data_IF_790695603947
#
_entry.id   IF_790695603947
#
_cell.length_a   1.000
_cell.length_b   1.000
_cell.length_c   1.000
_cell.angle_alpha   90.00
_cell.angle_beta   90.00
_cell.angle_gamma   90.00
#
_symmetry.space_group_name_H-M   'P 1'
#
loop_
_entity.id
_entity.type
_entity.pdbx_description
1 polymer ?
#
# COMPACT_ATOMS: atom_id res chain seq x y z
N UNK A 1 -3.04 -20.05 4.79
CA UNK A 1 -3.44 -18.60 4.56
C UNK A 1 -3.16 -17.92 2.83
N UNK A 2 -3.26 -17.52 2.15
CA UNK A 2 -3.33 -16.80 0.99
C UNK A 2 -2.81 -15.33 1.50
N UNK A 3 -2.57 -14.04 1.19
CA UNK A 3 -2.11 -12.67 1.53
C UNK A 3 -3.15 -12.20 0.35
N UNK A 4 -4.43 -11.67 0.40
CA UNK A 4 -5.48 -11.04 -0.68
C UNK A 4 -4.37 -9.80 -0.50
N UNK A 5 -5.45 -8.80 -1.77
CA UNK A 5 -5.37 -7.43 -1.89
C UNK A 5 -5.84 -6.51 -0.88
N UNK A 6 -7.17 -7.14 -0.34
CA UNK A 6 -8.28 -6.80 0.09
C UNK A 6 -7.93 -7.00 1.63
N UNK A 7 -7.60 -7.99 2.14
CA UNK A 7 -6.62 -8.29 3.24
C UNK A 7 -5.99 -7.03 3.78
N UNK A 8 -5.13 -6.92 3.04
CA UNK A 8 -3.62 -5.96 2.98
C UNK A 8 -4.44 -4.32 3.29
N UNK A 9 -5.58 -3.98 1.82
CA UNK A 9 -5.62 -2.65 1.99
C UNK A 9 -7.22 -2.51 3.61
N UNK A 10 -7.56 -3.80 3.58
CA UNK A 10 -8.19 -3.25 5.05
C UNK A 10 -7.27 -3.00 6.73
N UNK A 11 -6.50 -3.69 6.45
CA UNK A 11 -5.53 -3.66 7.18
C UNK A 11 -4.40 -2.27 7.73
N UNK A 12 -4.16 -1.71 6.38
CA UNK A 12 -3.51 -0.21 6.04
C UNK A 12 -4.84 0.53 6.70
N UNK A 13 -5.76 0.45 5.94
CA UNK A 13 -7.01 1.26 5.96
C UNK A 13 -7.23 1.69 7.85
N UNK A 14 -7.22 0.43 8.48
CA UNK A 14 -7.44 0.62 10.28
C UNK A 14 -5.99 1.01 10.84
N UNK A 15 -5.16 0.74 10.06
CA UNK A 15 -3.87 1.42 10.74
C UNK A 15 -3.48 3.15 10.58
N UNK A 16 -4.09 3.32 9.29
CA UNK A 16 -4.25 5.12 8.99
C UNK A 16 -5.67 5.71 9.21
N UNK A 17 -6.88 5.01 9.57
CA UNK A 17 -7.99 5.65 10.22
C UNK A 17 -8.69 6.26 8.84
N UNK A 18 -8.15 5.10 8.10
CA UNK A 18 -9.02 5.63 6.41
C UNK A 18 -9.86 4.37 6.15
N UNK A 19 -10.57 4.82 5.10
CA UNK A 19 -11.74 3.55 4.22
C UNK A 19 -10.50 2.63 3.44
N UNK A 20 -11.08 1.69 2.92
CA UNK A 20 -10.71 0.47 1.66
C UNK A 20 -11.30 1.68 0.18
N UNK A 21 -11.98 2.47 0.22
CA UNK A 21 -12.73 2.89 -0.74
C UNK A 21 -11.84 4.36 -1.14
N UNK A 22 -11.67 4.42 0.03
CA UNK A 22 -10.09 5.97 -0.33
C UNK A 22 -9.08 5.53 -0.19
N UNK A 23 -8.86 4.56 -0.08
CA UNK A 23 -7.10 4.28 -0.33
C UNK A 23 -6.99 3.84 -2.33
N UNK A 24 -8.46 2.84 -2.27
CA UNK A 24 -8.52 2.72 -4.03
C UNK A 24 -8.90 3.89 -4.70
N UNK A 25 -9.26 5.12 -4.36
CA UNK A 25 -9.36 6.14 -5.05
C UNK A 25 -8.68 6.67 -5.61
N UNK A 26 -8.79 7.29 -7.14
CA UNK A 26 -8.31 8.26 -7.81
C UNK A 26 -8.45 9.90 -7.45
N UNK A 27 -9.24 9.95 -6.77
CA UNK A 27 -9.39 11.10 -6.48
C UNK A 27 -9.32 11.67 -5.06
N UNK A 28 -8.75 11.34 -4.47
CA UNK A 28 -8.66 11.45 -2.90
C UNK A 28 -7.26 11.95 -2.81
N UNK A 29 -7.09 12.97 -2.14
CA UNK A 29 -5.82 13.21 -2.17
C UNK A 29 -4.66 14.15 -0.78
N UNK A 30 -5.81 14.04 0.05
CA UNK A 30 -5.30 13.80 1.29
C UNK A 30 -3.93 13.17 1.62
N UNK A 31 -2.74 13.83 2.71
CA UNK A 31 -2.03 13.49 2.86
C UNK A 31 -2.01 12.13 3.50
N UNK A 32 -2.91 11.94 4.54
CA UNK A 32 -3.05 10.58 5.09
C UNK A 32 -3.25 9.63 4.04
N UNK A 33 -4.20 9.89 3.45
CA UNK A 33 -4.99 8.68 2.30
C UNK A 33 -3.72 8.54 1.31
N UNK A 34 -3.23 9.20 0.52
CA UNK A 34 -1.86 8.91 -0.47
C UNK A 34 -1.07 8.38 0.54
N UNK A 35 -0.49 8.53 1.74
CA UNK A 35 0.07 7.82 2.22
C UNK A 35 -0.16 6.88 2.67
N UNK A 36 -1.46 6.49 3.30
CA UNK A 36 -2.07 4.98 3.26
C UNK A 36 -1.97 4.14 2.42
N UNK A 37 -2.21 4.78 0.78
CA UNK A 37 -2.54 4.04 -0.61
C UNK A 37 -0.70 3.78 -1.18
N UNK A 38 0.24 4.96 -0.73
CA UNK A 38 1.53 3.79 -0.94
C UNK A 38 2.34 2.86 -0.08
N UNK A 39 1.44 3.22 0.58
CA UNK A 39 1.98 1.67 1.93
C UNK A 39 1.06 0.17 1.55
N UNK A 40 0.17 0.77 0.95
CA UNK A 40 -0.84 -0.68 0.40
C UNK A 40 -0.13 -1.36 -0.75
N UNK A 41 0.23 -0.16 -1.30
CA UNK A 41 0.57 -0.39 -2.85
C UNK A 41 2.08 -1.02 -2.70
N UNK A 42 2.92 -0.96 -1.96
CA UNK A 42 4.01 -1.23 -1.25
C UNK A 42 3.97 -2.42 -1.01
N UNK A 43 3.13 -3.06 0.00
CA UNK A 43 2.69 -4.15 0.44
C UNK A 43 1.90 -5.17 -0.31
N UNK A 44 1.21 -4.26 -1.15
CA UNK A 44 0.80 -5.98 -2.21
C UNK A 44 1.75 -6.35 -3.16
N UNK A 45 2.87 -5.43 -3.15
CA UNK A 45 3.91 -5.87 -4.41
C UNK A 45 5.14 -7.11 -3.33
N UNK A 46 5.06 -6.85 -2.19
CA UNK A 46 5.74 -7.46 -1.50
C UNK A 46 5.36 -9.07 -0.81
N UNK A 47 3.96 -8.73 -0.88
CA UNK A 47 3.29 -9.81 0.11
C UNK A 47 2.32 -10.98 -1.22
N UNK A 48 2.43 -10.59 -2.43
CA UNK A 48 1.98 -10.87 -3.77
C UNK A 48 2.70 -11.20 -4.51
N UNK A 49 2.09 -11.97 -5.49
CA UNK A 49 3.36 -12.14 -7.23
C UNK A 49 1.82 -11.60 -7.75
N UNK A 50 1.13 -10.42 -7.79
CA UNK A 50 0.60 -9.54 -8.99
C UNK A 50 1.56 -8.84 -9.60
N UNK A 51 1.69 -8.52 -11.37
CA UNK A 51 2.03 -7.55 -11.49
C UNK A 51 2.19 -6.34 -11.08
N UNK A 52 3.04 -5.66 -12.01
CA UNK A 52 2.67 -4.11 -11.92
C UNK A 52 1.81 -3.75 -12.22
N UNK A 53 1.09 -4.11 -13.53
CA UNK A 53 -0.31 -3.54 -13.96
C UNK A 53 -1.30 -4.34 -13.67
N UNK A 54 -1.68 -5.65 -12.90
CA UNK A 54 -2.39 -5.98 -12.09
C UNK A 54 -2.54 -5.25 -10.68
N UNK A 55 -1.45 -4.74 -9.78
CA UNK A 55 -1.61 -4.00 -8.89
C UNK A 55 -2.09 -2.55 -9.20
N UNK A 56 -1.88 -2.01 -10.40
CA UNK A 56 -2.63 -0.72 -11.04
C UNK A 56 -4.22 -0.53 -10.86
N UNK A 57 -4.56 -2.19 -11.64
CA UNK A 57 -6.18 -2.80 -11.74
C UNK A 57 -6.73 -2.25 -10.53
N UNK A 58 -6.20 -3.11 -9.05
CA UNK A 58 -6.55 -3.00 -8.25
C UNK A 58 -6.61 -1.59 -7.05
N UNK A 59 -5.67 -0.66 -7.65
CA UNK A 59 -5.50 0.70 -6.83
C UNK A 59 -6.52 2.01 -7.75
N UNK A 60 -7.32 2.25 -8.20
CA UNK A 60 -8.27 3.05 -8.67
C UNK A 60 -7.37 3.21 -10.22
N UNK A 61 -7.48 1.84 -11.08
CA UNK A 61 -6.83 1.76 -12.57
C UNK A 61 -5.83 2.79 -12.40
N UNK A 62 -4.60 2.72 -11.86
CA UNK A 62 -3.77 3.19 -12.09
C UNK A 62 -2.39 2.76 -13.43
N UNK A 63 -2.15 3.62 -14.15
CA UNK A 63 -1.17 3.08 -14.54
C UNK A 63 0.25 2.48 -13.76
N UNK A 64 1.02 1.12 -14.29
CA UNK A 64 2.07 1.03 -13.81
C UNK A 64 2.96 1.57 -13.24
N UNK A 65 3.64 2.58 -14.54
CA UNK A 65 4.78 3.82 -14.31
C UNK A 65 4.36 4.35 -12.55
N UNK A 66 3.07 4.43 -12.53
CA UNK A 66 2.72 5.67 -11.26
C UNK A 66 2.60 4.07 -10.03
N UNK A 67 2.89 3.11 -10.32
CA UNK A 67 2.62 1.76 -9.59
C UNK A 67 4.59 1.96 -8.75
N UNK A 68 5.43 1.64 -9.98
CA UNK A 68 7.50 1.68 -9.78
C UNK A 68 7.70 3.21 -8.87
N UNK A 69 7.17 4.19 -9.86
CA UNK A 69 7.24 5.44 -8.98
C UNK A 69 6.90 5.43 -7.43
N UNK A 70 5.54 4.91 -6.98
CA UNK A 70 5.51 4.40 -5.80
C UNK A 70 6.25 3.41 -4.43
N UNK A 71 6.32 2.64 -5.33
CA UNK A 71 7.43 1.52 -4.86
C UNK A 71 8.82 2.76 -4.46
N UNK A 72 9.41 2.87 -5.10
CA UNK A 72 10.55 3.87 -5.12
C UNK A 72 10.15 4.53 -3.99
N UNK A 73 9.48 5.66 -3.95
CA UNK A 73 9.40 6.23 -2.83
C UNK A 73 8.87 5.75 -1.82
N UNK A 74 8.29 4.82 -1.63
CA UNK A 74 7.98 4.38 -0.46
C UNK A 74 9.50 3.70 0.16
N UNK A 75 10.65 3.23 -0.64
CA UNK A 75 11.92 2.25 -0.10
C UNK A 75 12.63 3.78 0.34
N UNK A 76 12.55 5.07 -0.61
CA UNK A 76 13.25 6.18 0.14
C UNK A 76 12.43 6.63 1.35
N UNK A 77 11.27 6.51 1.56
CA UNK A 77 10.96 6.98 2.97
C UNK A 77 11.57 5.61 4.05
N UNK A 78 11.76 4.41 3.71
CA UNK A 78 12.28 3.55 4.76
C UNK A 78 13.33 3.68 4.50
N UNK A 79 14.01 4.76 3.79
CA UNK A 79 15.81 4.32 3.75
C UNK A 79 16.01 5.84 5.01
N UNK A 80 14.78 6.73 4.96
CA UNK A 80 15.14 8.23 5.89
C UNK A 80 14.65 7.92 7.00
N UNK A 81 13.58 7.18 7.56
CA UNK A 81 12.93 6.77 8.06
C UNK A 81 12.50 5.77 9.27
N UNK A 82 13.02 5.59 9.86
CA UNK A 82 12.88 3.86 11.12
C UNK A 82 11.42 4.06 11.25
N UNK A 83 10.92 5.09 11.44
CA UNK A 83 9.29 4.80 11.93
C UNK A 83 8.55 4.16 10.97
N UNK A 84 9.06 4.81 9.80
CA UNK A 84 7.82 4.19 8.26
C UNK A 84 8.64 2.67 8.29
N UNK A 85 9.35 2.35 8.23
CA UNK A 85 10.12 0.95 8.12
C UNK A 85 9.83 0.10 9.51
N UNK A 86 9.38 0.33 10.59
CA UNK A 86 8.74 -0.21 11.81
C UNK A 86 6.96 -0.33 11.23
N UNK A 87 6.52 0.57 10.95
CA UNK A 87 5.16 0.67 10.44
C UNK A 87 5.08 -1.01 9.79
N UNK A 88 5.53 -0.68 8.60
CA UNK A 88 5.59 -1.59 7.39
C UNK A 88 5.63 -2.74 8.06
N UNK A 89 6.74 -3.32 8.81
CA UNK A 89 7.16 -4.28 9.40
C UNK A 89 6.26 -4.77 10.58
N UNK A 90 5.57 -4.21 11.08
CA UNK A 90 4.62 -4.75 12.15
C UNK A 90 3.50 -5.06 11.22
N UNK A 91 3.13 -4.13 9.85
CA UNK A 91 1.70 -4.25 9.34
C UNK A 91 1.93 -5.51 8.55
N UNK A 92 3.10 -5.89 8.09
CA UNK A 92 3.12 -7.22 7.44
C UNK A 92 3.33 -8.38 8.48
N UNK A 93 3.11 -8.02 9.99
CA UNK A 93 2.95 -9.43 11.01
C UNK A 93 1.17 -9.04 11.07
N UNK A 94 0.90 -8.08 11.48
CA UNK A 94 -0.77 -8.34 11.70
C UNK A 94 -1.64 -9.09 10.19
N UNK A 95 -0.57 -8.68 8.93
CA UNK A 95 -1.34 -9.41 8.26
C UNK A 95 -1.60 -10.93 7.87
N UNK A 96 0.18 -11.33 8.15
CA UNK A 96 0.29 -12.59 8.21
C UNK A 96 -0.51 -13.30 9.54
N UNK A 97 -0.40 -12.66 10.39
CA UNK A 97 -1.16 -13.12 11.70
C UNK A 97 -0.17 -13.66 12.88
#
# INVERSE_FOLDING_TARGET
PEVTVDRIIDEVARTYGVTADEIRSQKNRSANISNARHIAIYLTRELTTLSMVAIGEKFGNRHYSTIIYTLRKVDEMMAKDRKVKELIDDTIKNIRG
#
